data_IF_053695947763
#
_entry.id   IF_053695947763
#
_cell.length_a   1.000
_cell.length_b   1.000
_cell.length_c   1.000
_cell.angle_alpha   90.00
_cell.angle_beta   90.00
_cell.angle_gamma   90.00
#
_symmetry.space_group_name_H-M   'P 1'
#
loop_
_entity.id
_entity.type
_entity.pdbx_description
1 polymer ?
#
# COMPACT_ATOMS: atom_id res chain seq x y z
N UNK A 1 -40.11 0.69 25.72
CA UNK A 1 -38.49 0.99 25.80
C UNK A 1 -38.01 -0.45 25.12
N UNK A 2 -38.12 -1.62 26.02
CA UNK A 2 -37.81 -3.14 25.63
C UNK A 2 -37.89 -3.31 23.95
N UNK A 3 -38.84 -2.89 23.67
CA UNK A 3 -39.44 -3.81 22.04
C UNK A 3 -38.69 -2.36 21.15
N UNK A 4 -38.63 -1.18 21.59
CA UNK A 4 -37.90 -0.14 20.71
C UNK A 4 -36.67 -0.45 20.72
N UNK A 5 -36.09 -0.84 21.56
CA UNK A 5 -34.22 -1.55 21.64
C UNK A 5 -33.78 -2.65 20.72
N UNK A 6 -34.84 -3.17 20.90
CA UNK A 6 -35.05 -4.49 20.29
C UNK A 6 -35.15 -4.60 18.53
N UNK A 7 -35.84 -3.02 18.06
CA UNK A 7 -36.23 -2.87 16.59
C UNK A 7 -34.75 -2.15 16.79
N UNK A 8 -34.34 -1.34 16.93
CA UNK A 8 -33.04 -0.40 16.82
C UNK A 8 -31.90 -2.04 16.45
N UNK A 9 -32.00 -2.74 17.60
CA UNK A 9 -30.87 -3.77 17.10
C UNK A 9 -30.90 -4.60 16.18
N UNK A 10 -32.17 -4.79 15.86
CA UNK A 10 -32.12 -6.00 14.42
C UNK A 10 -32.15 -4.63 12.89
N UNK A 11 -32.59 -3.16 12.97
CA UNK A 11 -32.11 -2.49 11.93
C UNK A 11 -30.73 -2.27 12.26
N UNK A 12 -29.66 -2.51 13.42
CA UNK A 12 -28.43 -2.49 13.33
C UNK A 12 -27.87 -3.20 12.58
N UNK A 13 -28.22 -4.31 12.48
CA UNK A 13 -27.33 -6.04 12.45
C UNK A 13 -27.76 -6.18 10.96
N UNK A 14 -29.07 -4.91 10.58
CA UNK A 14 -29.39 -5.51 9.23
C UNK A 14 -28.73 -4.14 8.20
N UNK A 15 -28.49 -3.04 8.98
CA UNK A 15 -27.08 -2.22 8.38
C UNK A 15 -25.69 -2.77 8.44
N UNK A 16 -25.41 -3.56 9.15
CA UNK A 16 -24.04 -4.31 8.99
C UNK A 16 -24.01 -5.52 8.31
N UNK A 17 -25.20 -6.34 7.94
CA UNK A 17 -25.27 -7.20 6.83
C UNK A 17 -25.22 -6.40 5.16
N UNK A 18 -25.90 -5.36 5.40
CA UNK A 18 -26.08 -4.29 4.36
C UNK A 18 -24.38 -4.06 3.71
N UNK A 19 -23.40 -3.32 4.30
CA UNK A 19 -22.06 -3.21 4.89
C UNK A 19 -21.30 -4.26 4.18
N UNK A 20 -21.78 -5.12 5.48
CA UNK A 20 -20.71 -6.44 5.33
C UNK A 20 -21.27 -6.75 3.29
N UNK A 21 -21.97 -7.09 3.15
CA UNK A 21 -22.85 -7.72 1.54
C UNK A 21 -21.66 -6.34 0.41
N UNK A 22 -21.50 -5.30 0.76
CA UNK A 22 -21.09 -4.10 0.10
C UNK A 22 -19.52 -4.33 -0.28
N UNK A 23 -18.76 -4.41 1.08
CA UNK A 23 -17.58 -4.55 0.55
C UNK A 23 -16.83 -5.62 0.68
N UNK A 24 -17.41 -6.73 0.61
CA UNK A 24 -17.15 -8.39 0.33
C UNK A 24 -16.44 -8.15 -1.68
N UNK A 25 -17.25 -7.68 -2.10
CA UNK A 25 -16.60 -7.85 -3.31
C UNK A 25 -15.36 -6.82 -3.34
N UNK A 26 -15.28 -5.51 -3.13
CA UNK A 26 -14.43 -4.79 -3.14
C UNK A 26 -12.98 -5.00 -2.51
N UNK A 27 -13.28 -5.62 -1.23
CA UNK A 27 -12.15 -6.92 -0.59
C UNK A 27 -11.77 -7.61 -1.16
N UNK A 28 -12.56 -8.25 -2.00
CA UNK A 28 -12.16 -9.66 -3.03
C UNK A 28 -11.16 -9.23 -4.04
N UNK A 29 -11.60 -8.41 -4.18
CA UNK A 29 -10.83 -7.03 -5.75
C UNK A 29 -9.90 -6.93 -5.06
N UNK A 30 -9.47 -6.36 -4.24
CA UNK A 30 -8.79 -5.70 -3.68
C UNK A 30 -6.96 -6.88 -2.80
N UNK A 31 -8.12 -8.03 -2.63
CA UNK A 31 -7.30 -9.01 -2.13
C UNK A 31 -6.34 -10.08 -3.49
N UNK A 32 -7.11 -10.10 -4.20
CA UNK A 32 -6.39 -10.61 -5.70
C UNK A 32 -5.16 -9.79 -6.20
N UNK A 33 -5.38 -8.62 -5.98
CA UNK A 33 -4.33 -7.28 -6.71
C UNK A 33 -2.98 -7.74 -5.01
N UNK A 34 -3.16 -7.56 -4.12
CA UNK A 34 -2.77 -7.65 -2.97
C UNK A 34 -1.73 -8.71 -2.85
N UNK A 35 -2.69 -10.26 -3.18
CA UNK A 35 -1.73 -11.50 -3.54
C UNK A 35 -0.24 -11.38 -4.29
N UNK A 36 -0.51 -10.52 -5.38
CA UNK A 36 0.40 -10.65 -6.76
C UNK A 36 1.36 -9.28 -6.08
N UNK A 37 1.03 -8.35 -5.91
CA UNK A 37 1.45 -6.86 -6.09
C UNK A 37 2.68 -6.89 -4.27
N UNK A 38 1.86 -7.00 -3.39
CA UNK A 38 2.18 -6.74 -2.53
C UNK A 38 2.95 -7.86 -1.54
N UNK A 39 3.12 -8.96 -2.12
CA UNK A 39 3.46 -10.36 -1.72
C UNK A 39 4.95 -10.10 -0.87
N UNK A 40 5.41 -10.55 0.10
CA UNK A 40 7.32 -9.71 0.04
C UNK A 40 7.77 -10.89 -1.56
N UNK A 41 8.90 -10.22 -2.30
CA UNK A 41 9.55 -11.27 -3.10
C UNK A 41 10.36 -12.25 -2.77
N UNK A 42 10.40 -13.24 -3.66
CA UNK A 42 10.72 -14.87 -3.38
C UNK A 42 12.45 -14.38 -3.04
N UNK A 43 13.36 -15.30 -2.50
CA UNK A 43 14.65 -14.86 -2.78
C UNK A 43 15.54 -14.86 -3.83
N UNK A 44 14.78 -15.49 -5.16
CA UNK A 44 15.03 -15.80 -6.04
C UNK A 44 15.34 -14.40 -6.97
N UNK A 45 14.88 -13.62 -6.24
CA UNK A 45 14.11 -12.07 -7.10
C UNK A 45 15.26 -11.05 -6.73
N UNK A 46 16.15 -11.73 -5.58
CA UNK A 46 16.79 -10.48 -5.18
C UNK A 46 18.08 -9.99 -5.82
N UNK A 47 18.48 -11.26 -6.36
CA UNK A 47 19.92 -11.02 -7.02
C UNK A 47 19.57 -9.60 -8.09
N UNK A 48 18.25 -10.29 -9.21
CA UNK A 48 17.74 -9.27 -10.19
C UNK A 48 17.52 -7.83 -9.72
N UNK A 49 16.74 -7.72 -8.55
CA UNK A 49 16.97 -6.53 -7.94
C UNK A 49 18.04 -5.16 -7.90
N UNK A 50 18.98 -6.57 -7.14
CA UNK A 50 20.47 -5.56 -7.39
C UNK A 50 21.26 -5.20 -8.36
N UNK A 51 21.03 -6.26 -9.53
CA UNK A 51 21.62 -6.23 -10.73
C UNK A 51 20.98 -4.83 -11.40
N UNK A 52 19.18 -4.18 -11.59
CA UNK A 52 18.77 -3.41 -11.71
C UNK A 52 19.08 -2.08 -11.37
N UNK A 53 19.53 -2.06 -9.67
CA UNK A 53 19.92 -1.10 -8.85
C UNK A 53 20.95 -0.50 -9.78
N UNK A 54 22.08 -1.76 -9.69
CA UNK A 54 23.51 -1.10 -10.44
C UNK A 54 23.26 -0.71 -11.51
N UNK A 55 22.51 -0.92 -12.64
CA UNK A 55 22.24 -0.23 -13.79
C UNK A 55 21.90 1.24 -13.86
N UNK A 56 20.51 1.52 -12.64
CA UNK A 56 20.42 2.74 -12.57
C UNK A 56 21.44 3.34 -12.30
N UNK A 57 22.75 3.52 -10.96
CA UNK A 57 23.58 3.90 -10.54
C UNK A 57 24.37 3.39 -11.84
N UNK A 58 24.66 3.22 -13.06
CA UNK A 58 25.69 3.11 -14.22
C UNK A 58 25.20 4.07 -15.03
N UNK A 59 24.02 4.13 -15.44
CA UNK A 59 22.96 5.47 -16.09
C UNK A 59 23.35 6.86 -15.30
N UNK A 60 23.48 6.82 -13.86
CA UNK A 60 23.18 8.05 -13.60
C UNK A 60 24.66 8.64 -13.04
N UNK A 61 25.61 7.62 -13.28
CA UNK A 61 26.89 8.14 -13.46
C UNK A 61 27.42 8.30 -14.51
N UNK A 62 26.94 7.92 -15.97
CA UNK A 62 26.59 8.42 -17.54
C UNK A 62 26.35 9.37 -18.14
N UNK A 63 25.06 10.07 -16.89
CA UNK A 63 24.34 11.08 -17.05
C UNK A 63 23.48 11.04 -17.80
N UNK A 64 22.98 10.11 -18.12
CA UNK A 64 21.98 9.16 -19.25
C UNK A 64 21.12 9.79 -18.71
N UNK A 65 20.49 10.12 -17.46
CA UNK A 65 19.20 11.05 -17.25
C UNK A 65 18.49 12.24 -17.14
N UNK A 66 19.62 12.76 -18.01
CA UNK A 66 19.73 13.85 -19.10
C UNK A 66 18.85 13.95 -20.21
N UNK A 67 18.85 12.54 -20.62
CA UNK A 67 17.71 12.07 -21.98
C UNK A 67 16.40 11.39 -21.74
N UNK A 68 15.61 11.79 -20.41
CA UNK A 68 14.81 11.25 -19.67
C UNK A 68 13.42 12.54 -19.86
N UNK A 69 12.40 12.16 -20.41
CA UNK A 69 11.45 12.81 -20.79
C UNK A 69 10.57 13.69 -19.43
N UNK A 70 10.10 14.55 -18.87
CA UNK A 70 10.00 14.66 -17.59
C UNK A 70 8.64 14.02 -17.50
N UNK A 71 7.74 13.40 -18.25
CA UNK A 71 6.87 12.40 -18.06
C UNK A 71 7.47 11.13 -17.51
N UNK A 72 8.88 10.90 -17.54
CA UNK A 72 9.33 9.89 -17.41
C UNK A 72 10.09 9.94 -16.02
N UNK A 73 10.78 10.80 -16.13
CA UNK A 73 11.40 11.83 -14.27
C UNK A 73 10.01 11.70 -13.49
N UNK A 74 9.13 12.37 -13.65
CA UNK A 74 7.78 12.25 -12.91
C UNK A 74 7.42 10.90 -12.40
N UNK A 75 7.14 10.09 -13.26
CA UNK A 75 6.69 8.96 -12.99
C UNK A 75 7.55 7.75 -12.26
N UNK A 76 8.95 8.50 -12.14
CA UNK A 76 10.01 7.44 -11.66
C UNK A 76 9.95 8.00 -9.54
N UNK A 77 9.48 9.27 -10.09
CA UNK A 77 9.74 10.20 -9.15
C UNK A 77 8.12 9.60 -7.61
N UNK A 78 7.31 9.52 -8.31
CA UNK A 78 5.96 8.91 -7.68
C UNK A 78 6.48 7.70 -7.14
N UNK A 79 7.01 6.94 -8.02
CA UNK A 79 7.02 5.28 -7.26
C UNK A 79 8.33 5.83 -6.01
N UNK A 80 9.32 6.50 -6.27
CA UNK A 80 10.20 6.60 -5.45
C UNK A 80 9.51 7.09 -3.62
N UNK A 81 8.17 8.21 -4.06
CA UNK A 81 8.31 8.75 -3.30
C UNK A 81 7.15 7.62 -2.37
N UNK A 82 6.19 6.84 -3.00
CA UNK A 82 5.50 5.60 -2.72
C UNK A 82 6.31 4.85 -1.79
N UNK A 83 7.56 4.52 -1.80
CA UNK A 83 8.83 3.51 -1.05
C UNK A 83 8.51 4.29 -0.33
N UNK A 84 9.12 5.50 -0.25
CA UNK A 84 9.64 6.52 1.20
C UNK A 84 8.47 6.29 1.59
N UNK A 85 6.91 6.29 1.41
CA UNK A 85 6.01 6.46 2.16
C UNK A 85 6.06 5.17 2.96
N UNK A 86 6.37 3.49 2.45
CA UNK A 86 6.33 2.32 3.01
C UNK A 86 7.04 2.51 4.45
N UNK A 87 8.86 3.29 4.31
CA UNK A 87 9.01 3.20 5.35
C UNK A 87 8.54 3.82 6.57
N UNK A 88 7.70 4.87 6.15
CA UNK A 88 6.94 5.77 7.40
C UNK A 88 5.80 4.78 8.07
N UNK A 89 5.14 4.27 7.20
CA UNK A 89 4.05 3.33 7.36
C UNK A 89 4.50 2.10 8.42
N UNK A 90 6.09 1.68 8.35
CA UNK A 90 6.74 1.18 8.56
C UNK A 90 7.23 1.75 10.59
N UNK A 91 7.35 3.23 10.46
CA UNK A 91 8.03 3.36 11.37
C UNK A 91 5.91 3.47 12.25
N UNK A 92 5.40 3.54 11.65
CA UNK A 92 3.79 3.48 12.28
C UNK A 92 3.58 2.61 13.09
N UNK A 93 3.75 1.66 12.25
CA UNK A 93 3.54 -0.13 13.48
C UNK A 93 4.64 0.38 14.17
N UNK A 94 6.14 0.56 14.25
CA UNK A 94 7.04 0.20 15.18
C UNK A 94 7.26 1.39 16.49
N UNK A 95 5.78 2.32 16.29
CA UNK A 95 6.01 3.02 17.35
C UNK A 95 4.60 2.92 17.94
N UNK A 96 3.89 1.84 17.27
CA UNK A 96 2.63 1.75 17.49
C UNK A 96 1.44 2.61 17.99
N UNK A 97 1.68 3.70 17.09
CA UNK A 97 0.91 5.17 17.06
C UNK A 97 0.92 5.76 15.99
N UNK A 98 -0.35 6.25 15.23
CA UNK A 98 -0.79 6.70 14.22
C UNK A 98 -0.42 8.53 14.23
N UNK A 99 -0.07 9.19 15.71
CA UNK A 99 0.17 10.62 15.87
C UNK A 99 1.16 10.39 16.85
N UNK A 100 2.22 11.12 16.80
CA UNK A 100 3.68 11.26 17.47
C UNK A 100 4.26 10.21 17.85
N UNK A 101 5.36 9.91 19.27
CA UNK A 101 5.18 8.71 19.78
C UNK A 101 4.76 9.25 21.20
N UNK A 102 4.53 7.65 21.66
CA UNK A 102 3.80 7.85 23.06
C UNK A 102 5.42 8.20 24.17
N UNK A 103 5.53 8.90 24.36
CA UNK A 103 6.32 9.41 25.34
C UNK A 103 5.74 9.99 27.04
#
# INVERSE_FOLDING_TARGET
>A
MAQFVRNLAQRALEMVNAAVTYSKPLLATFWHYAKVELVPPSPAEIPTAIQSLKNIIWSAKTAAFKHLTVKEAMLNGLVATEVLMWFYIGEIIGKHGIFGYNV
#
